data_IF_614446374781
#
_entry.id   IF_614446374781
#
_cell.length_a   1.000
_cell.length_b   1.000
_cell.length_c   1.000
_cell.angle_alpha   90.00
_cell.angle_beta   90.00
_cell.angle_gamma   90.00
#
_symmetry.space_group_name_H-M   'P 1'
#
loop_
_entity.id
_entity.type
_entity.pdbx_description
1 polymer ?
#
# COMPACT_ATOMS: atom_id res chain seq x y z
N UNK A 1 12.37 -16.60 -14.55
CA UNK A 1 11.98 -14.61 -13.66
C UNK A 1 10.53 -15.02 -13.83
N UNK A 2 9.98 -15.06 -12.22
CA UNK A 2 8.43 -14.98 -11.55
C UNK A 2 7.96 -14.16 -12.27
N UNK A 3 6.56 -14.53 -13.53
CA UNK A 3 5.78 -13.65 -13.98
C UNK A 3 5.55 -12.78 -12.62
N UNK A 4 5.24 -10.93 -13.00
CA UNK A 4 4.65 -10.24 -12.05
C UNK A 4 3.34 -10.14 -11.93
N UNK A 5 2.53 -10.68 -10.24
CA UNK A 5 0.87 -10.75 -11.11
C UNK A 5 0.95 -9.83 -11.47
N UNK A 6 -0.71 -10.26 -12.21
CA UNK A 6 -1.65 -9.37 -12.96
C UNK A 6 -2.56 -8.68 -11.44
N UNK A 7 -1.96 -8.77 -10.32
CA UNK A 7 -2.90 -8.46 -9.30
C UNK A 7 -2.16 -7.78 -8.35
N UNK A 8 -2.43 -6.77 -7.84
CA UNK A 8 -1.81 -5.40 -7.30
C UNK A 8 -2.60 -5.97 -5.79
N UNK A 9 -1.72 -6.68 -4.54
CA UNK A 9 -2.38 -6.44 -3.47
C UNK A 9 -2.01 -5.10 -2.18
N UNK A 10 -3.32 -4.30 -1.63
CA UNK A 10 -3.07 -3.76 -0.77
C UNK A 10 -3.67 -4.62 0.26
N UNK A 11 -2.81 -4.29 1.91
CA UNK A 11 -3.71 -5.30 3.30
C UNK A 11 -4.28 -3.52 4.05
N UNK A 12 -5.31 -3.18 3.47
CA UNK A 12 -6.12 -2.04 4.35
C UNK A 12 -7.44 -2.16 4.48
N UNK A 13 -7.95 -3.26 4.44
CA UNK A 13 -9.25 -3.97 4.79
C UNK A 13 -9.68 -4.00 6.18
N UNK A 14 -8.50 -4.25 7.05
CA UNK A 14 -8.63 -3.99 8.44
C UNK A 14 -7.74 -3.15 9.23
N UNK A 15 -7.17 -2.18 8.65
CA UNK A 15 -6.21 -1.30 8.86
C UNK A 15 -6.82 0.15 9.15
N UNK A 16 -7.76 0.17 10.33
CA UNK A 16 -8.03 1.07 10.95
C UNK A 16 -7.91 2.25 11.94
N UNK A 17 -6.64 1.80 12.14
CA UNK A 17 -6.07 2.34 13.33
C UNK A 17 -5.44 3.86 13.14
N UNK A 18 -4.56 4.36 11.87
CA UNK A 18 -4.18 5.25 11.08
C UNK A 18 -5.77 6.20 10.90
N UNK A 19 -6.70 5.56 10.78
CA UNK A 19 -7.72 6.83 10.32
C UNK A 19 -8.56 6.96 12.34
N UNK A 20 -8.37 6.16 13.07
CA UNK A 20 -8.53 6.68 14.47
C UNK A 20 -7.77 7.39 14.61
N UNK A 21 -6.64 7.23 14.35
CA UNK A 21 -5.58 8.53 14.73
C UNK A 21 -5.79 9.82 13.97
N UNK A 22 -5.95 9.76 12.91
CA UNK A 22 -6.29 11.18 11.83
C UNK A 22 -7.42 11.69 12.59
N UNK A 23 -8.43 11.24 13.15
CA UNK A 23 -10.07 11.47 13.68
C UNK A 23 -9.60 12.15 15.24
N UNK A 24 -8.82 11.47 15.99
CA UNK A 24 -8.57 11.34 17.37
C UNK A 24 -7.68 13.40 17.54
N UNK A 25 -6.62 13.56 16.24
CA UNK A 25 -6.47 15.23 16.58
C UNK A 25 -6.55 15.59 15.17
N UNK A 26 -8.06 15.24 14.91
CA UNK A 26 -8.40 16.00 13.76
C UNK A 26 -7.40 16.34 12.05
N UNK A 27 -6.67 15.57 11.95
CA UNK A 27 -6.11 15.82 10.62
C UNK A 27 -6.42 15.13 9.76
N UNK A 28 -6.20 15.66 8.71
CA UNK A 28 -6.56 15.33 7.56
C UNK A 28 -6.05 14.12 6.57
N UNK A 29 -6.51 13.09 5.95
CA UNK A 29 -5.91 12.22 5.67
C UNK A 29 -5.63 12.32 4.12
N UNK A 30 -4.90 12.06 3.78
CA UNK A 30 -4.03 12.23 2.03
C UNK A 30 -3.91 10.60 1.58
N UNK A 31 -4.96 10.16 0.96
CA UNK A 31 -5.02 9.08 0.06
C UNK A 31 -3.84 8.93 -1.04
N UNK A 32 -2.73 8.35 -0.76
CA UNK A 32 -1.00 8.50 -1.29
C UNK A 32 -1.16 6.70 -1.92
N UNK A 33 -0.84 6.65 -2.95
CA UNK A 33 -0.27 5.50 -3.89
C UNK A 33 0.68 5.69 -4.82
N UNK A 34 1.84 4.63 -4.65
CA UNK A 34 3.14 4.42 -4.58
C UNK A 34 3.21 3.65 -6.23
N UNK A 35 2.95 3.52 -6.99
CA UNK A 35 3.05 2.85 -8.58
C UNK A 35 4.88 2.36 -8.63
N UNK A 36 4.63 1.02 -9.17
CA UNK A 36 6.33 0.88 -9.38
C UNK A 36 7.60 0.26 -8.48
N UNK A 37 6.70 0.36 -7.06
CA UNK A 37 7.46 -0.13 -6.48
C UNK A 37 8.05 -1.65 -6.22
N UNK A 38 6.86 -2.60 -6.74
CA UNK A 38 7.18 -3.88 -6.99
C UNK A 38 8.18 -4.19 -7.98
N UNK A 39 8.59 -3.46 -8.62
CA UNK A 39 9.70 -3.36 -9.93
C UNK A 39 10.96 -3.34 -9.62
N UNK A 40 11.31 -2.96 -8.26
CA UNK A 40 12.56 -1.77 -7.89
C UNK A 40 13.49 -3.18 -7.63
N UNK A 41 12.53 -3.57 -6.32
CA UNK A 41 13.39 -4.81 -6.23
C UNK A 41 12.82 -6.08 -5.98
N UNK A 42 13.73 -7.76 -5.93
CA UNK A 42 12.60 -8.61 -5.83
C UNK A 42 12.72 -9.33 -4.30
N UNK A 43 11.55 -9.21 -4.06
CA UNK A 43 11.10 -9.68 -2.89
C UNK A 43 10.91 -11.04 -2.56
N UNK A 44 11.23 -11.57 -1.81
CA UNK A 44 11.58 -13.00 -1.31
C UNK A 44 10.98 -13.11 0.13
N UNK A 45 9.52 -13.40 0.05
CA UNK A 45 8.94 -13.95 1.26
C UNK A 45 9.36 -15.28 1.94
N UNK A 46 10.16 -15.37 3.08
CA UNK A 46 10.04 -16.81 3.86
C UNK A 46 8.68 -17.47 4.52
N UNK A 47 8.94 -18.98 4.21
CA UNK A 47 7.45 -19.46 4.86
C UNK A 47 7.00 -18.21 6.19
N UNK A 48 5.93 -18.49 6.35
CA UNK A 48 5.09 -17.88 7.54
C UNK A 48 5.58 -18.50 9.24
N UNK A 49 6.36 -19.62 8.80
CA UNK A 49 6.81 -20.02 10.55
C UNK A 49 7.91 -19.33 10.60
N UNK A 50 9.02 -18.80 9.86
CA UNK A 50 10.28 -18.10 9.87
C UNK A 50 10.05 -16.90 10.28
N UNK A 51 8.91 -15.73 9.50
CA UNK A 51 8.52 -15.15 9.13
C UNK A 51 7.99 -14.66 11.21
N UNK A 52 7.15 -15.98 11.76
CA UNK A 52 6.49 -15.71 13.08
C UNK A 52 7.57 -15.64 14.35
N UNK A 53 8.83 -16.64 13.36
CA UNK A 53 9.78 -17.09 14.67
C UNK A 53 10.73 -15.73 15.03
N UNK A 54 10.99 -15.39 14.12
CA UNK A 54 11.55 -13.67 13.63
C UNK A 54 10.72 -12.58 14.71
N UNK A 55 9.84 -12.79 14.29
CA UNK A 55 8.43 -11.90 14.91
C UNK A 55 8.26 -12.05 16.13
N UNK A 56 8.60 -13.30 17.00
CA UNK A 56 8.64 -13.42 18.58
C UNK A 56 9.88 -13.45 19.17
N UNK A 57 10.81 -13.32 18.27
CA UNK A 57 12.42 -13.34 18.93
C UNK A 57 12.31 -12.21 18.95
N UNK A 58 12.28 -11.65 17.61
CA UNK A 58 13.24 -10.43 17.95
C UNK A 58 12.39 -9.07 17.68
N UNK A 59 11.03 -9.25 17.40
CA UNK A 59 10.19 -8.78 17.62
C UNK A 59 9.78 -7.55 15.80
N UNK A 60 11.20 -8.35 15.07
CA UNK A 60 10.60 -7.52 13.59
C UNK A 60 10.65 -9.22 12.87
N UNK A 61 9.43 -8.60 11.53
CA UNK A 61 9.66 -9.63 10.42
C UNK A 61 10.77 -9.46 10.01
N UNK A 62 11.28 -10.95 9.53
CA UNK A 62 12.29 -10.80 8.08
C UNK A 62 11.68 -10.92 6.85
N UNK A 63 12.64 -9.66 6.39
CA UNK A 63 11.85 -9.31 4.86
C UNK A 63 13.25 -9.47 3.81
N UNK A 64 12.98 -10.47 3.08
CA UNK A 64 14.46 -10.46 2.49
C UNK A 64 14.00 -9.80 1.01
N UNK A 65 15.26 -8.78 0.65
CA UNK A 65 15.10 -8.06 -0.74
C UNK A 65 16.25 -8.09 -1.35
N UNK A 66 16.52 -7.43 -2.86
CA UNK A 66 17.65 -7.31 -2.95
C UNK A 66 17.09 -6.73 -4.37
N UNK A 67 17.99 -5.70 -5.22
CA UNK A 67 17.83 -4.88 -6.64
C UNK A 67 18.80 -5.28 -7.16
N UNK A 68 19.66 -4.73 -8.75
CA UNK A 68 20.19 -4.95 -9.15
C UNK A 68 21.55 -5.45 -8.78
N UNK A 69 22.22 -4.86 -7.73
CA UNK A 69 23.44 -5.06 -6.94
C UNK A 69 23.48 -4.59 -5.16
N UNK A 70 22.65 -6.24 -4.81
CA UNK A 70 22.87 -6.19 -3.48
C UNK A 70 21.48 -4.92 -3.21
N UNK A 71 21.67 -3.89 -2.43
CA UNK A 71 20.38 -2.99 -2.37
C UNK A 71 20.02 -2.12 -3.01
N UNK A 72 20.36 -2.20 -4.83
CA UNK A 72 20.68 -1.30 -5.19
C UNK A 72 19.37 -1.01 -6.00
N UNK A 73 18.28 -0.48 -6.22
CA UNK A 73 17.36 -0.10 -6.58
C UNK A 73 17.64 -0.84 -8.45
N UNK A 74 16.41 -1.65 -8.65
CA UNK A 74 16.67 -2.46 -10.37
C UNK A 74 15.71 -0.77 -11.24
N UNK A 75 16.36 -0.73 -12.18
CA UNK A 75 15.86 0.44 -13.73
C UNK A 75 14.62 -0.46 -13.73
N UNK A 76 13.07 0.25 -13.74
CA UNK A 76 12.06 0.01 -14.21
C UNK A 76 12.19 -0.60 -15.54
N UNK A 77 11.46 -1.62 -15.94
CA UNK A 77 11.51 -2.04 -17.91
C UNK A 77 11.06 -0.94 -18.30
N UNK A 78 11.21 -0.88 -19.77
CA UNK A 78 10.69 0.25 -20.52
C UNK A 78 9.52 0.23 -20.81
N UNK A 79 8.48 1.43 -20.74
CA UNK A 79 7.35 1.66 -20.35
C UNK A 79 6.39 1.80 -19.18
N UNK A 80 7.67 0.71 -18.10
CA UNK A 80 7.36 1.35 -16.38
C UNK A 80 7.70 2.57 -15.92
N UNK A 81 7.19 3.08 -14.78
CA UNK A 81 7.16 4.37 -14.48
C UNK A 81 7.64 4.32 -12.87
N UNK A 82 7.83 4.82 -12.08
CA UNK A 82 8.29 4.68 -10.30
C UNK A 82 7.40 6.23 -10.77
N UNK A 83 6.51 6.45 -9.35
CA UNK A 83 5.92 7.67 -9.21
C UNK A 83 5.02 7.75 -8.07
N UNK A 84 4.73 8.80 -7.14
CA UNK A 84 3.28 8.56 -6.20
C UNK A 84 2.94 9.58 -6.83
N UNK A 85 1.19 9.16 -6.61
CA UNK A 85 -0.05 10.05 -6.77
C UNK A 85 -0.61 10.19 -5.36
N UNK A 86 -0.95 11.58 -5.01
CA UNK A 86 -1.54 11.90 -3.63
C UNK A 86 -2.75 12.79 -4.45
N UNK A 87 -3.93 11.76 -3.46
CA UNK A 87 -5.35 11.82 -3.93
C UNK A 87 -5.56 13.28 -3.07
N UNK A 88 -7.16 13.45 -3.13
CA UNK A 88 -7.74 14.66 -2.62
C UNK A 88 -7.90 14.60 -1.29
N UNK A 89 -7.53 15.65 -0.78
CA UNK A 89 -7.52 15.37 1.27
C UNK A 89 -8.64 14.85 1.65
N UNK A 90 -9.18 14.24 2.85
CA UNK A 90 -10.18 14.12 3.02
C UNK A 90 -10.08 14.58 4.90
N UNK A 91 -10.88 15.25 4.77
CA UNK A 91 -11.25 16.52 5.98
C UNK A 91 -12.08 15.21 7.29
N UNK A 92 -11.29 15.56 7.81
CA UNK A 92 -11.67 14.51 9.44
C UNK A 92 -11.98 15.42 11.05
N UNK A 93 -12.97 15.34 11.36
CA UNK A 93 -13.48 16.25 12.29
C UNK A 93 -12.57 15.70 14.01
N UNK A 94 -12.68 16.38 14.59
CA UNK A 94 -11.63 16.09 15.67
C UNK A 94 -12.46 15.20 16.98
N UNK A 95 -12.13 14.36 17.54
CA UNK A 95 -13.47 13.37 17.89
C UNK A 95 -12.27 12.63 18.53
N UNK A 96 -12.17 12.88 20.17
CA UNK A 96 -11.24 11.98 20.80
C UNK A 96 -11.66 10.44 21.07
N UNK A 97 -13.16 10.04 21.09
CA UNK A 97 -13.71 8.99 21.49
C UNK A 97 -14.46 8.48 19.79
N UNK A 98 -13.74 8.19 18.86
CA UNK A 98 -14.69 8.00 17.31
C UNK A 98 -15.10 7.11 17.27
N UNK A 99 -16.47 6.79 17.34
CA UNK A 99 -17.50 5.30 16.97
C UNK A 99 -16.44 4.40 15.52
N UNK A 100 -16.99 3.45 16.14
CA UNK A 100 -16.76 2.60 14.81
C UNK A 100 -17.14 2.83 13.30
N UNK A 101 -18.45 3.17 13.52
CA UNK A 101 -19.29 3.22 12.16
C UNK A 101 -18.57 4.81 11.36
N UNK A 102 -18.11 6.06 12.57
CA UNK A 102 -17.31 7.13 11.86
C UNK A 102 -16.18 6.80 11.01
N UNK A 103 -15.14 6.03 12.00
CA UNK A 103 -14.05 5.51 11.81
C UNK A 103 -14.52 4.53 10.04
N UNK A 104 -15.33 3.82 10.28
CA UNK A 104 -15.28 2.74 9.33
C UNK A 104 -15.93 3.78 7.73
N UNK A 105 -16.89 4.52 8.21
CA UNK A 105 -17.19 5.91 6.91
C UNK A 105 -15.64 6.42 6.36
N UNK A 106 -14.88 7.15 7.21
CA UNK A 106 -13.79 7.14 6.35
C UNK A 106 -12.72 6.54 6.17
N UNK A 107 -12.92 5.65 6.26
CA UNK A 107 -11.73 4.35 5.39
C UNK A 107 -12.59 3.97 4.59
N UNK A 108 -13.68 4.07 4.20
CA UNK A 108 -14.68 3.28 3.37
C UNK A 108 -13.96 4.43 1.94
N UNK A 109 -13.88 6.19 2.23
CA UNK A 109 -13.84 6.65 1.52
C UNK A 109 -11.96 7.11 1.02
N UNK A 110 -11.50 6.68 2.39
CA UNK A 110 -9.99 6.62 1.98
C UNK A 110 -9.50 5.14 0.89
N UNK A 111 -10.29 4.16 0.83
CA UNK A 111 -10.35 3.24 0.70
C UNK A 111 -10.65 3.09 -0.83
N UNK A 112 -11.68 3.95 -1.39
CA UNK A 112 -12.66 4.42 -2.64
C UNK A 112 -11.65 4.95 -3.39
N UNK A 113 -11.03 6.20 -2.56
CA UNK A 113 -9.90 7.09 -3.64
C UNK A 113 -8.71 6.47 -4.03
N UNK A 114 -8.11 5.54 -3.33
CA UNK A 114 -7.00 4.11 -3.33
C UNK A 114 -7.22 4.04 -4.50
N UNK A 115 -8.54 3.56 -4.86
CA UNK A 115 -9.39 2.82 -5.71
C UNK A 115 -9.28 3.21 -7.19
N UNK A 116 -9.96 4.19 -6.71
CA UNK A 116 -9.89 5.39 -7.77
C UNK A 116 -8.45 5.99 -8.68
N UNK A 117 -7.55 6.26 -7.57
CA UNK A 117 -5.98 6.36 -8.16
C UNK A 117 -5.51 5.67 -9.32
N UNK A 118 -5.35 4.46 -8.42
CA UNK A 118 -4.64 2.98 -9.28
C UNK A 118 -5.61 3.10 -10.63
N UNK A 119 -7.15 2.92 -10.45
CA UNK A 119 -7.39 2.65 -12.12
C UNK A 119 -7.45 4.18 -13.46
N UNK A 120 -7.45 5.13 -12.40
CA UNK A 120 -6.92 6.52 -13.26
C UNK A 120 -5.61 6.21 -13.68
N UNK A 121 -4.91 5.84 -12.57
CA UNK A 121 -3.22 6.32 -13.34
C UNK A 121 -2.21 4.88 -14.04
N UNK A 122 -3.04 4.23 -13.49
CA UNK A 122 -2.58 2.51 -13.85
C UNK A 122 -1.85 2.63 -14.97
N UNK A 123 -2.17 2.50 -16.22
CA UNK A 123 -1.68 3.11 -17.65
C UNK A 123 -0.83 3.91 -17.93
N UNK A 124 -0.52 5.34 -17.26
CA UNK A 124 0.54 5.47 -16.92
C UNK A 124 1.70 5.44 -16.25
N UNK A 125 1.45 4.70 -15.49
CA UNK A 125 2.77 3.85 -15.20
C UNK A 125 3.48 2.70 -15.86
N UNK A 126 2.50 2.30 -16.43
CA UNK A 126 2.81 0.90 -17.10
C UNK A 126 2.57 -0.15 -16.86
N UNK A 127 1.50 -0.02 -15.88
CA UNK A 127 0.47 -1.48 -16.13
C UNK A 127 -0.38 -1.92 -16.41
N UNK A 128 -0.64 -3.21 -17.00
CA UNK A 128 -1.89 -3.63 -18.05
C UNK A 128 -3.21 -3.13 -17.35
N UNK A 129 -3.75 -3.34 -18.76
CA UNK A 129 -4.99 -2.52 -18.45
C UNK A 129 -6.22 -4.05 -17.42
N UNK A 130 -5.73 -4.68 -17.72
CA UNK A 130 -6.01 -6.49 -16.53
C UNK A 130 -5.82 -6.48 -15.53
N UNK A 131 -4.78 -5.71 -15.56
CA UNK A 131 -4.17 -5.08 -13.98
C UNK A 131 -5.47 -5.05 -12.81
N UNK A 132 -5.41 -5.71 -11.75
CA UNK A 132 -6.69 -4.91 -10.72
C UNK A 132 -5.93 -4.87 -9.15
N UNK A 133 -6.37 -4.05 -8.55
CA UNK A 133 -6.26 -3.50 -7.32
C UNK A 133 -7.04 -4.45 -6.17
N UNK A 134 -6.59 -5.16 -5.16
CA UNK A 134 -7.47 -6.16 -4.58
C UNK A 134 -6.57 -5.62 -2.98
N UNK A 135 -7.71 -4.62 -2.21
CA UNK A 135 -7.38 -4.60 -1.18
C UNK A 135 -8.43 -5.67 0.18
N UNK A 136 -7.01 -6.27 0.44
CA UNK A 136 -6.95 -7.32 1.65
C UNK A 136 -7.31 -6.42 2.95
#
# INVERSE_FOLDING_TARGET
>A
MCPVPLKTELVLKKRLGFIKLAINHGADLVPTFVFGEKWLYNLWNPPKSVINFFRKTLGIPVLVFWGKFWWMPRAPEKGKRYGLVYGKPIATKLNPNPTEEEIRAIHTLYVAEIERIFEQYKSEFGYEEDETLVIV
#
